data_IF_844305605437
#
_entry.id   IF_844305605437
#
_cell.length_a   1.000
_cell.length_b   1.000
_cell.length_c   1.000
_cell.angle_alpha   90.00
_cell.angle_beta   90.00
_cell.angle_gamma   90.00
#
_symmetry.space_group_name_H-M   'P 1'
#
loop_
_entity.id
_entity.type
_entity.pdbx_description
1 polymer ?
#
# COMPACT_ATOMS: atom_id res chain seq x y z
N UNK A 1 9.37 -11.35 16.57
CA UNK A 1 8.33 -11.01 15.46
C UNK A 1 8.15 -12.55 14.67
N UNK A 2 6.67 -13.19 14.65
CA UNK A 2 6.31 -13.83 13.82
C UNK A 2 6.23 -14.06 12.41
N UNK A 3 6.85 -14.15 11.35
CA UNK A 3 7.03 -14.06 10.17
C UNK A 3 5.61 -14.49 9.59
N UNK A 4 4.78 -14.76 9.96
CA UNK A 4 3.28 -15.73 8.73
C UNK A 4 3.06 -15.26 8.21
N UNK A 5 3.09 -13.64 7.68
CA UNK A 5 2.60 -13.36 6.55
C UNK A 5 3.84 -13.73 5.05
N UNK A 6 5.32 -13.24 5.57
CA UNK A 6 6.21 -13.45 4.93
C UNK A 6 6.43 -14.93 4.45
N UNK A 7 6.16 -15.93 5.63
CA UNK A 7 6.52 -17.17 5.34
C UNK A 7 5.45 -17.90 4.44
N UNK A 8 3.91 -17.84 4.73
CA UNK A 8 3.34 -17.86 3.94
C UNK A 8 3.49 -17.33 2.02
N UNK A 9 3.75 -16.17 1.94
CA UNK A 9 3.97 -15.64 0.97
C UNK A 9 5.10 -16.35 0.27
N UNK A 10 6.31 -16.86 0.84
CA UNK A 10 6.99 -17.23 0.09
C UNK A 10 6.83 -18.81 0.24
N UNK A 11 5.70 -19.68 0.90
CA UNK A 11 5.48 -20.96 0.46
C UNK A 11 4.49 -20.68 -0.47
N UNK A 12 3.81 -19.45 -0.88
CA UNK A 12 2.57 -19.43 -1.81
C UNK A 12 3.39 -19.43 -3.99
N UNK A 13 4.68 -18.50 -3.05
CA UNK A 13 5.56 -18.66 -4.66
C UNK A 13 6.41 -19.79 -5.28
N UNK A 14 6.77 -20.35 -4.18
CA UNK A 14 7.27 -21.78 -4.10
C UNK A 14 6.24 -22.52 -4.81
N UNK A 15 5.03 -22.79 -4.13
CA UNK A 15 3.58 -23.71 -5.15
C UNK A 15 3.49 -22.82 -6.30
N UNK A 16 3.76 -21.58 -6.65
CA UNK A 16 3.84 -20.97 -7.95
C UNK A 16 4.63 -21.14 -8.78
N UNK A 17 5.44 -22.21 -8.35
CA UNK A 17 6.91 -23.01 -9.31
C UNK A 17 7.93 -21.95 -9.31
N UNK A 18 8.13 -20.97 -8.54
CA UNK A 18 9.09 -20.06 -8.60
C UNK A 18 10.35 -20.47 -8.32
N UNK A 19 11.35 -20.27 -9.08
CA UNK A 19 13.04 -21.13 -8.44
C UNK A 19 13.31 -20.58 -6.82
N UNK A 20 13.77 -21.81 -5.81
CA UNK A 20 13.76 -21.34 -4.77
C UNK A 20 14.72 -20.29 -4.16
N UNK A 21 15.74 -20.64 -5.33
CA UNK A 21 16.95 -18.76 -5.34
C UNK A 21 16.36 -17.64 -5.25
N UNK A 22 15.42 -17.52 -6.49
CA UNK A 22 14.67 -16.57 -6.32
C UNK A 22 13.54 -15.87 -5.09
N UNK A 23 13.04 -16.49 -4.49
CA UNK A 23 11.93 -16.87 -3.19
C UNK A 23 13.23 -16.27 -2.09
N UNK A 24 14.85 -16.83 -1.99
CA UNK A 24 15.65 -16.38 -1.27
C UNK A 24 15.59 -15.21 -1.73
N UNK A 25 16.51 -14.85 -3.12
CA UNK A 25 16.34 -13.48 -3.04
C UNK A 25 15.74 -12.48 -2.88
N UNK A 26 14.28 -12.66 -3.00
CA UNK A 26 13.11 -11.84 -2.95
C UNK A 26 13.12 -11.62 -1.62
N UNK A 27 13.20 -12.64 -0.69
CA UNK A 27 13.11 -12.59 0.77
C UNK A 27 14.13 -11.57 1.39
N UNK A 28 15.28 -11.54 0.56
CA UNK A 28 16.40 -10.69 1.13
C UNK A 28 16.71 -9.45 0.89
N UNK A 29 16.36 -8.81 -0.14
CA UNK A 29 15.66 -7.75 -0.82
C UNK A 29 14.63 -6.86 -0.27
N UNK A 30 13.34 -7.66 0.53
CA UNK A 30 12.37 -7.40 1.18
C UNK A 30 13.11 -6.53 2.43
N UNK A 31 13.64 -7.70 3.24
CA UNK A 31 14.05 -7.71 4.30
C UNK A 31 15.10 -6.45 4.79
N UNK A 32 15.83 -6.53 4.06
CA UNK A 32 16.72 -4.87 3.56
C UNK A 32 15.81 -3.76 3.43
N UNK A 33 14.98 -3.84 2.37
CA UNK A 33 13.94 -2.78 2.54
C UNK A 33 13.17 -2.45 3.74
N UNK A 34 12.32 -2.88 4.69
CA UNK A 34 11.75 -3.30 5.54
C UNK A 34 12.84 -2.93 6.71
N UNK A 35 14.17 -3.14 6.85
CA UNK A 35 15.11 -2.33 7.67
C UNK A 35 15.29 -0.80 7.47
N UNK A 36 15.00 -0.36 6.45
CA UNK A 36 14.88 0.76 6.05
C UNK A 36 14.07 2.29 6.31
N UNK A 37 12.64 0.97 6.49
CA UNK A 37 11.57 1.85 7.13
C UNK A 37 11.93 2.00 8.72
N UNK A 38 10.57 2.77 9.55
CA UNK A 38 10.55 2.57 10.66
C UNK A 38 10.15 1.64 11.34
N UNK A 39 10.82 1.32 12.71
CA UNK A 39 10.23 0.07 13.23
C UNK A 39 9.16 0.65 13.56
N UNK A 40 7.69 0.15 13.51
CA UNK A 40 6.00 0.26 13.53
C UNK A 40 6.10 0.16 15.15
N UNK A 41 6.72 -0.38 16.21
CA UNK A 41 6.48 -0.29 17.53
C UNK A 41 7.51 0.49 18.08
N UNK A 42 8.40 0.94 17.66
CA UNK A 42 9.56 1.93 18.58
C UNK A 42 8.23 3.02 19.17
N UNK A 43 9.08 3.27 20.21
CA UNK A 43 8.75 4.35 21.20
C UNK A 43 8.93 5.41 20.53
N UNK A 44 8.08 6.45 20.32
CA UNK A 44 7.99 7.62 19.76
C UNK A 44 6.56 8.08 19.21
N UNK A 45 6.30 9.34 18.90
CA UNK A 45 4.50 9.33 19.30
C UNK A 45 4.70 9.59 17.50
N UNK A 46 5.66 10.62 16.98
CA UNK A 46 5.67 10.83 15.41
C UNK A 46 6.56 10.28 14.29
N UNK A 47 6.82 9.47 13.47
CA UNK A 47 7.55 9.29 12.04
C UNK A 47 6.93 9.45 10.80
N UNK A 48 7.97 10.36 10.07
CA UNK A 48 7.47 9.90 8.22
C UNK A 48 8.93 9.43 7.67
N UNK A 49 9.38 8.53 7.21
CA UNK A 49 10.09 8.16 6.48
C UNK A 49 9.09 7.89 5.36
N UNK A 50 10.51 8.02 4.33
CA UNK A 50 10.32 8.21 3.06
C UNK A 50 11.05 7.19 1.94
N UNK A 51 11.05 6.16 1.12
CA UNK A 51 12.17 5.96 0.99
C UNK A 51 11.72 5.49 -1.04
N UNK A 52 12.83 5.43 -2.17
CA UNK A 52 12.50 4.95 -3.27
C UNK A 52 13.22 3.40 -3.52
N UNK A 53 12.58 2.45 -4.20
CA UNK A 53 12.95 1.67 -4.86
C UNK A 53 12.95 1.35 -6.19
N UNK A 54 14.36 1.32 -6.46
CA UNK A 54 14.56 1.68 -8.29
C UNK A 54 14.71 0.55 -8.97
N UNK A 55 14.30 -0.03 -9.67
CA UNK A 55 14.14 -1.22 -10.28
C UNK A 55 14.41 -1.36 -11.71
N UNK A 56 14.92 -2.16 -12.66
CA UNK A 56 15.01 -2.17 -13.85
C UNK A 56 13.70 -3.34 -14.78
N UNK A 57 13.37 -3.85 -13.54
CA UNK A 57 12.42 -4.73 -14.85
C UNK A 57 10.68 -4.54 -14.33
N UNK A 58 10.08 -4.41 -14.77
CA UNK A 58 8.87 -4.24 -15.07
C UNK A 58 7.94 -5.44 -14.31
N UNK A 59 8.86 -6.74 -14.23
CA UNK A 59 8.24 -8.00 -14.34
C UNK A 59 8.60 -8.46 -12.50
N UNK A 60 9.23 -7.96 -11.99
CA UNK A 60 9.57 -8.41 -10.67
C UNK A 60 9.08 -6.87 -9.44
N UNK A 61 8.72 -5.80 -9.91
CA UNK A 61 8.14 -4.91 -9.08
C UNK A 61 6.76 -5.29 -8.33
N UNK A 62 6.00 -5.67 -8.57
CA UNK A 62 4.49 -6.56 -8.10
C UNK A 62 5.15 -7.43 -6.76
N UNK A 63 5.80 -8.31 -7.10
CA UNK A 63 6.36 -9.22 -6.28
C UNK A 63 7.55 -8.84 -5.11
N UNK A 64 8.08 -7.80 -5.31
CA UNK A 64 9.02 -7.28 -4.21
C UNK A 64 7.83 -6.41 -3.59
N UNK A 65 7.47 -5.43 -4.10
CA UNK A 65 6.48 -4.58 -2.58
C UNK A 65 5.52 -5.80 -1.90
N UNK A 66 4.83 -6.76 -3.11
CA UNK A 66 4.24 -8.00 -1.84
C UNK A 66 4.92 -8.24 -1.05
N UNK A 67 5.74 -8.44 -1.01
CA UNK A 67 6.84 -9.27 -0.27
C UNK A 67 7.41 -8.19 0.75
N UNK A 68 7.21 -6.75 0.37
CA UNK A 68 7.86 -5.53 1.77
C UNK A 68 6.32 -5.76 2.42
N UNK A 69 5.16 -5.48 1.74
CA UNK A 69 4.04 -5.75 2.57
C UNK A 69 3.57 -7.00 3.54
N UNK A 70 3.50 -7.83 3.03
CA UNK A 70 4.09 -9.47 3.97
C UNK A 70 4.68 -8.88 5.14
N UNK A 71 6.01 -8.74 5.25
CA UNK A 71 6.87 -8.34 6.16
C UNK A 71 6.72 -7.19 7.04
N UNK A 72 6.02 -5.91 6.15
CA UNK A 72 5.63 -5.07 7.46
C UNK A 72 4.43 -5.43 7.95
N UNK A 73 3.34 -6.03 7.89
CA UNK A 73 2.33 -6.49 8.07
C UNK A 73 2.65 -7.01 9.58
N UNK A 74 3.48 -8.14 9.27
CA UNK A 74 4.32 -9.15 9.91
C UNK A 74 4.96 -8.35 11.37
N UNK A 75 5.58 -6.75 10.95
CA UNK A 75 6.06 -6.49 12.07
C UNK A 75 5.66 -5.46 12.42
N UNK A 76 3.87 -5.58 12.14
CA UNK A 76 3.36 -4.26 12.75
C UNK A 76 2.91 -3.06 12.14
N UNK A 77 2.74 -3.15 11.21
CA UNK A 77 2.45 -2.12 10.35
C UNK A 77 0.62 -2.33 9.79
N UNK A 78 -0.32 -1.41 10.25
CA UNK A 78 -1.50 -1.74 10.72
C UNK A 78 -2.18 -1.29 9.44
N UNK A 79 -2.11 -0.24 8.62
CA UNK A 79 -3.10 0.11 7.41
C UNK A 79 -1.87 0.49 6.05
N UNK A 80 -2.57 -0.30 5.06
CA UNK A 80 -1.23 -0.22 3.84
C UNK A 80 -1.92 0.13 2.55
N UNK A 81 -1.60 1.17 2.19
CA UNK A 81 -2.09 1.31 1.05
C UNK A 81 -1.51 1.47 -0.73
N UNK A 82 -2.22 0.56 -1.40
CA UNK A 82 -1.42 0.34 -2.28
C UNK A 82 -1.59 1.24 -3.84
N UNK A 83 -1.22 2.29 -4.09
CA UNK A 83 -1.49 3.25 -5.41
C UNK A 83 -1.14 2.24 -6.91
N UNK A 84 -2.26 2.02 -7.50
CA UNK A 84 -1.64 0.67 -8.11
C UNK A 84 -1.62 1.29 -9.86
N UNK A 85 -1.25 2.74 -9.72
CA UNK A 85 -1.18 3.14 -11.37
C UNK A 85 -2.53 4.45 -11.59
N UNK A 86 -2.61 4.49 -13.12
CA UNK A 86 -3.61 5.69 -12.97
C UNK A 86 -4.99 4.58 -13.85
N UNK A 87 -4.89 3.51 -14.29
CA UNK A 87 -5.72 2.62 -15.01
C UNK A 87 -6.62 1.81 -14.30
N UNK A 88 -8.04 1.43 -14.56
CA UNK A 88 -8.44 0.78 -14.16
C UNK A 88 -8.19 -0.87 -14.26
N UNK A 89 -7.30 -1.43 -15.38
CA UNK A 89 -7.08 -2.49 -15.39
C UNK A 89 -6.14 -2.88 -14.04
N UNK A 90 -4.32 -1.87 -14.51
CA UNK A 90 -3.98 -1.88 -13.49
C UNK A 90 -4.32 -2.60 -12.47
N UNK A 91 -5.09 -1.35 -11.95
CA UNK A 91 -5.44 -1.68 -10.29
C UNK A 91 -6.08 -3.15 -9.90
N UNK A 92 -7.12 -3.27 -10.80
CA UNK A 92 -7.94 -4.91 -10.80
C UNK A 92 -7.09 -5.96 -10.99
N UNK A 93 -5.63 -5.49 -11.36
CA UNK A 93 -5.05 -6.78 -11.53
C UNK A 93 -3.50 -6.74 -10.52
N UNK A 94 -3.65 -5.82 -10.04
CA UNK A 94 -3.06 -5.99 -8.67
C UNK A 94 -3.71 -6.16 -7.31
N UNK A 95 -5.07 -5.59 -7.43
CA UNK A 95 -6.03 -6.36 -6.42
C UNK A 95 -5.82 -7.38 -7.14
N UNK A 96 -6.16 -8.09 -7.70
CA UNK A 96 -6.45 -9.85 -7.69
C UNK A 96 -4.79 -10.31 -7.07
N UNK A 97 -4.09 -9.72 -7.33
CA UNK A 97 -2.20 -10.79 -6.87
C UNK A 97 -2.45 -10.19 -5.34
N UNK A 98 -2.70 -9.23 -4.88
CA UNK A 98 -3.06 -8.81 -3.49
C UNK A 98 -3.92 -9.51 -2.78
N UNK A 99 -5.00 -10.19 -3.37
CA UNK A 99 -6.02 -10.88 -3.23
C UNK A 99 -5.21 -12.46 -2.85
N UNK A 100 -4.64 -13.02 -3.67
CA UNK A 100 -3.79 -14.41 -3.73
C UNK A 100 -2.91 -14.18 -2.60
N UNK A 101 -1.81 -13.22 -2.67
CA UNK A 101 -0.55 -13.20 -2.44
C UNK A 101 -0.61 -12.41 -0.78
N UNK A 102 -1.51 -12.50 -0.34
CA UNK A 102 -1.46 -11.70 0.98
C UNK A 102 -2.74 -11.44 1.49
N UNK A 103 -4.09 -10.94 1.01
CA UNK A 103 -5.09 -11.34 1.78
C UNK A 103 -5.88 -12.85 1.73
N UNK A 104 -5.39 -13.55 0.79
CA UNK A 104 -5.67 -15.36 0.95
C UNK A 104 -7.27 -15.54 0.95
N UNK A 105 -7.69 -14.25 0.47
CA UNK A 105 -9.34 -14.61 0.04
C UNK A 105 -9.71 -13.53 -1.18
N UNK A 106 -10.54 -13.79 -1.96
CA UNK A 106 -10.88 -13.07 -3.27
C UNK A 106 -11.85 -11.94 -2.98
N UNK A 107 -11.20 -10.62 -3.12
CA UNK A 107 -12.09 -9.87 -2.89
C UNK A 107 -13.56 -9.66 -3.52
N UNK A 108 -13.74 -10.40 -4.66
CA UNK A 108 -14.88 -10.27 -5.32
C UNK A 108 -16.19 -10.24 -4.50
N UNK A 109 -17.16 -9.53 -4.18
CA UNK A 109 -18.47 -9.75 -3.82
C UNK A 109 -19.41 -10.68 -3.49
N UNK A 110 -19.03 -11.22 -5.02
CA UNK A 110 -20.12 -12.59 -5.80
C UNK A 110 -19.12 -14.09 -5.30
N UNK A 111 -18.01 -13.78 -5.00
CA UNK A 111 -16.90 -15.38 -4.68
C UNK A 111 -15.52 -14.93 -4.00
N UNK A 112 -15.98 -15.30 -2.72
CA UNK A 112 -15.69 -14.73 -1.48
C UNK A 112 -14.50 -15.72 -1.05
N UNK A 113 -14.24 -16.86 -1.82
CA UNK A 113 -13.41 -18.46 -1.73
C UNK A 113 -12.35 -17.60 -1.43
N UNK A 114 -11.74 -18.41 -0.26
CA UNK A 114 -10.08 -19.00 0.12
C UNK A 114 -9.11 -19.35 -1.25
N UNK A 115 -8.37 -18.25 -1.41
CA UNK A 115 -7.19 -18.45 -3.19
C UNK A 115 -5.60 -18.51 -1.77
N UNK A 116 -4.88 -18.80 -2.61
CA UNK A 116 -3.51 -18.34 -2.54
C UNK A 116 -3.01 -18.76 -1.54
N UNK A 117 -2.26 -18.10 -0.40
CA UNK A 117 -2.04 -18.12 0.76
C UNK A 117 -2.62 -18.62 1.77
N UNK A 118 -4.17 -18.01 0.96
CA UNK A 118 -5.17 -18.40 2.24
C UNK A 118 -5.68 -19.58 2.36
N UNK A 119 -5.29 -20.29 1.03
CA UNK A 119 -5.42 -21.91 1.25
C UNK A 119 -4.61 -22.73 2.14
N UNK A 120 -3.76 -22.04 3.00
CA UNK A 120 -3.28 -22.34 4.40
C UNK A 120 -4.08 -22.75 5.21
N UNK A 121 -3.77 -23.75 6.46
CA UNK A 121 -4.82 -23.82 7.24
C UNK A 121 -4.59 -22.49 8.26
N UNK A 122 -5.40 -22.18 9.27
CA UNK A 122 -5.32 -20.87 9.93
C UNK A 122 -4.56 -19.64 9.37
N UNK A 123 -4.52 -19.54 8.21
CA UNK A 123 -3.80 -18.10 7.56
C UNK A 123 -4.87 -16.75 8.13
N UNK A 124 -4.17 -15.72 8.69
CA UNK A 124 -4.88 -14.57 9.58
C UNK A 124 -5.12 -13.56 8.30
N UNK A 125 -6.22 -13.94 7.76
CA UNK A 125 -6.68 -12.97 6.53
C UNK A 125 -6.96 -11.47 6.86
N UNK A 126 -5.94 -10.74 6.57
CA UNK A 126 -6.07 -9.23 6.16
C UNK A 126 -7.38 -8.70 5.39
N UNK A 127 -7.72 -7.73 6.14
CA UNK A 127 -8.73 -7.04 5.63
C UNK A 127 -8.81 -6.11 4.67
N UNK A 128 -9.84 -6.26 3.87
CA UNK A 128 -9.86 -4.87 2.89
C UNK A 128 -11.05 -4.01 2.48
N UNK A 129 -10.50 -2.94 2.37
CA UNK A 129 -11.72 -1.90 1.64
C UNK A 129 -11.83 -1.30 0.29
N UNK A 130 -11.28 -2.25 -0.50
CA UNK A 130 -11.37 -2.23 -1.91
C UNK A 130 -11.40 -3.34 -2.55
N UNK A 131 -12.06 -3.62 -3.77
CA UNK A 131 -12.28 -4.76 -4.50
C UNK A 131 -12.07 -5.18 -5.71
N UNK A 132 -12.10 -6.32 -6.26
CA UNK A 132 -11.48 -6.18 -7.56
C UNK A 132 -12.54 -5.85 -8.70
N UNK A 133 -13.52 -5.33 -8.63
CA UNK A 133 -14.57 -4.38 -9.07
C UNK A 133 -14.96 -3.11 -9.35
N UNK A 134 -14.60 -2.74 -7.44
CA UNK A 134 -14.67 -1.24 -7.22
C UNK A 134 -13.17 -0.34 -6.64
N UNK A 135 -13.14 0.38 -6.45
CA UNK A 135 -12.04 1.12 -6.40
C UNK A 135 -12.42 2.01 -4.62
N UNK A 136 -11.98 2.08 -4.14
CA UNK A 136 -12.09 2.99 -2.63
C UNK A 136 -13.55 4.02 -2.92
N UNK A 137 -14.48 3.43 -1.76
CA UNK A 137 -15.67 5.03 -2.14
C UNK A 137 -16.27 4.81 -0.69
N UNK A 138 -15.77 6.55 -0.30
CA UNK A 138 -16.17 6.89 0.65
C UNK A 138 -17.66 6.54 0.98
N UNK A 139 -19.12 6.25 0.37
CA UNK A 139 -19.77 5.64 0.79
C UNK A 139 -20.08 4.34 1.25
N UNK A 140 -19.70 3.55 0.44
CA UNK A 140 -20.06 1.98 0.92
C UNK A 140 -18.91 1.82 1.98
N UNK A 141 -17.49 2.98 2.47
CA UNK A 141 -16.85 2.47 3.67
C UNK A 141 -17.58 3.27 5.06
N UNK A 142 -18.34 4.28 4.40
CA UNK A 142 -19.21 4.96 5.96
C UNK A 142 -20.47 4.09 6.22
N UNK A 143 -21.01 3.87 5.13
CA UNK A 143 -22.44 2.79 4.98
C UNK A 143 -22.21 1.87 6.30
N UNK A 144 -20.59 1.16 6.38
CA UNK A 144 -20.48 -0.13 6.90
C UNK A 144 -19.68 0.39 8.37
N UNK A 145 -19.74 1.58 8.60
CA UNK A 145 -19.28 2.21 9.79
C UNK A 145 -17.79 1.85 10.58
N UNK A 146 -16.96 1.58 9.57
CA UNK A 146 -15.94 1.05 9.84
C UNK A 146 -14.91 1.87 10.06
N UNK A 147 -14.01 1.74 11.62
CA UNK A 147 -12.74 2.63 11.91
C UNK A 147 -11.85 1.60 11.81
N UNK A 148 -10.55 1.92 11.61
CA UNK A 148 -9.22 1.22 11.41
C UNK A 148 -9.06 0.72 11.95
N UNK A 149 -9.47 1.16 13.64
CA UNK A 149 -9.19 0.30 15.45
C UNK A 149 -9.98 -0.58 15.63
N UNK A 150 -11.04 -0.78 14.68
CA UNK A 150 -12.11 -2.02 15.23
C UNK A 150 -11.89 -3.33 13.82
N UNK A 151 -10.34 -3.37 13.02
CA UNK A 151 -10.00 -4.45 12.91
C UNK A 151 -8.65 -4.79 13.59
N UNK A 152 -8.62 -6.11 13.76
CA UNK A 152 -7.29 -7.12 14.96
C UNK A 152 -6.17 -7.40 13.27
N UNK A 153 -6.74 -7.55 12.67
CA UNK A 153 -5.75 -7.62 11.42
C UNK A 153 -5.20 -6.34 10.45
N UNK A 154 -4.29 -6.55 10.06
CA UNK A 154 -3.74 -5.58 8.77
C UNK A 154 -4.88 -5.33 7.75
N UNK A 155 -5.46 -3.74 7.32
CA UNK A 155 -6.12 -3.14 6.32
C UNK A 155 -5.09 -2.73 5.14
N UNK A 156 -5.20 -3.29 3.98
CA UNK A 156 -4.75 -2.87 2.73
C UNK A 156 -6.18 -2.70 2.02
N UNK A 157 -5.93 -1.40 1.07
CA UNK A 157 -6.96 -0.57 -0.37
C UNK A 157 -5.49 -0.70 -1.32
N UNK A 158 -6.26 -1.16 -2.39
CA UNK A 158 -5.52 -0.66 -3.45
C UNK A 158 -6.49 -0.23 -4.41
N UNK A 159 -5.75 1.20 -4.22
CA UNK A 159 -6.23 2.44 -5.00
C UNK A 159 -5.69 3.04 -6.37
N UNK A 160 -6.47 3.32 -7.72
CA UNK A 160 -6.00 4.47 -8.07
C UNK A 160 -5.37 5.83 -8.10
N UNK A 161 -4.15 6.23 -8.82
CA UNK A 161 -3.91 7.32 -8.44
C UNK A 161 -4.46 8.08 -9.53
N UNK A 162 -5.54 8.61 -8.73
CA UNK A 162 -6.29 10.14 -9.32
C UNK A 162 -6.76 11.02 -7.87
N UNK A 163 -7.19 11.92 -8.22
CA UNK A 163 -7.39 13.24 -7.20
C UNK A 163 -8.90 12.54 -6.31
N UNK A 164 -9.51 12.27 -7.63
CA UNK A 164 -10.84 12.00 -6.66
C UNK A 164 -10.74 10.83 -5.76
N UNK A 165 -10.29 9.58 -6.23
CA UNK A 165 -9.67 8.56 -5.30
C UNK A 165 -9.14 8.85 -3.79
N UNK A 166 -8.36 9.94 -4.34
CA UNK A 166 -7.39 10.09 -3.21
C UNK A 166 -7.84 11.06 -2.37
N UNK A 167 -8.97 12.12 -2.83
CA UNK A 167 -9.88 13.23 -2.02
C UNK A 167 -10.77 12.39 -1.04
N UNK A 168 -11.39 11.16 -1.49
CA UNK A 168 -12.08 10.27 -1.22
C UNK A 168 -11.82 9.47 0.00
N UNK A 169 -10.39 9.09 -0.54
CA UNK A 169 -10.20 8.56 0.97
C UNK A 169 -9.33 9.38 2.08
N UNK A 170 -9.07 10.72 1.27
CA UNK A 170 -8.28 11.57 2.87
C UNK A 170 -9.15 11.97 3.66
N UNK A 171 -10.78 12.36 3.17
CA UNK A 171 -12.12 13.16 3.65
C UNK A 171 -12.04 11.48 4.22
N UNK A 172 -12.69 10.31 4.14
CA UNK A 172 -13.26 9.37 5.15
C UNK A 172 -11.96 9.00 6.15
N UNK A 173 -10.50 9.23 5.89
CA UNK A 173 -9.92 8.95 7.13
C UNK A 173 -9.37 10.53 8.25
N UNK A 174 -9.82 11.33 7.31
CA UNK A 174 -9.95 12.62 8.35
C UNK A 174 -11.54 12.73 9.23
N UNK A 175 -12.55 12.56 8.53
CA UNK A 175 -13.78 12.76 9.37
C UNK A 175 -13.77 11.02 10.49
N UNK A 176 -13.83 10.47 9.94
CA UNK A 176 -14.15 8.88 10.89
C UNK A 176 -13.01 8.42 11.61
N UNK A 177 -11.26 8.88 11.96
CA UNK A 177 -10.63 8.10 11.96
C UNK A 177 -9.11 9.19 13.00
N UNK A 178 -9.67 10.66 12.35
CA UNK A 178 -8.45 11.37 13.14
C UNK A 178 -8.79 11.29 14.47
N UNK A 179 -8.16 11.64 15.33
CA UNK A 179 -8.56 12.37 16.86
C UNK A 179 -8.34 13.58 17.21
N UNK A 180 -8.53 14.10 18.18
CA UNK A 180 -9.26 15.60 18.28
C UNK A 180 -7.90 16.52 18.12
N UNK A 181 -6.19 16.41 17.76
CA UNK A 181 -5.49 17.13 17.07
C UNK A 181 -5.84 16.86 15.60
N UNK A 182 -6.57 16.18 14.90
CA UNK A 182 -6.84 15.84 13.78
C UNK A 182 -5.95 15.04 13.01
N UNK A 183 -4.99 13.97 13.55
CA UNK A 183 -4.14 13.17 13.11
C UNK A 183 -4.83 11.73 13.63
N UNK A 184 -4.21 10.66 12.96
CA UNK A 184 -4.61 9.49 13.13
C UNK A 184 -2.96 8.92 14.22
N UNK A 185 -3.41 8.71 15.22
CA UNK A 185 -2.54 8.17 16.09
C UNK A 185 -2.24 6.61 16.35
N UNK A 186 -1.42 6.17 17.09
CA UNK A 186 -1.48 4.64 16.90
C UNK A 186 -1.84 3.52 16.35
N UNK A 187 -1.16 3.87 14.81
CA UNK A 187 -1.87 3.50 13.28
C UNK A 187 -0.59 3.44 12.62
N UNK A 188 0.31 3.25 12.84
CA UNK A 188 1.45 2.43 11.50
C UNK A 188 0.89 2.47 10.37
N UNK A 189 1.40 2.99 9.30
CA UNK A 189 1.00 3.53 8.30
C UNK A 189 1.85 2.80 7.12
N UNK A 190 1.54 2.10 5.98
CA UNK A 190 2.55 2.42 5.03
C UNK A 190 2.31 2.48 3.13
N UNK A 191 2.27 3.34 2.55
CA UNK A 191 2.14 3.54 1.50
C UNK A 191 3.38 2.96 0.15
N UNK A 192 2.63 2.39 -0.36
CA UNK A 192 2.96 1.52 -1.32
C UNK A 192 2.77 2.89 -2.96
N UNK A 193 3.57 3.22 -3.43
CA UNK A 193 3.25 4.11 -4.74
C UNK A 193 4.23 3.09 -5.72
N UNK A 194 3.47 2.37 -6.55
CA UNK A 194 3.56 1.79 -8.02
C UNK A 194 4.04 2.48 -8.95
N UNK A 195 4.22 3.26 -9.56
CA UNK A 195 4.49 4.66 -10.26
C UNK A 195 4.67 5.75 -9.62
N UNK A 196 5.68 5.58 -9.03
CA UNK A 196 6.06 7.12 -8.49
C UNK A 196 6.98 7.74 -9.74
N UNK A 197 7.04 7.20 -10.62
CA UNK A 197 7.75 7.93 -11.72
C UNK A 197 6.79 9.00 -12.79
N UNK A 198 5.68 8.37 -12.24
CA UNK A 198 3.93 9.56 -13.50
C UNK A 198 4.59 10.72 -13.56
N UNK A 199 5.75 11.01 -14.54
CA UNK A 199 6.31 11.95 -14.83
C UNK A 199 5.52 11.85 -16.40
N UNK A 200 4.97 10.62 -16.83
CA UNK A 200 4.08 10.54 -18.00
C UNK A 200 3.06 11.18 -18.45
N UNK A 201 3.91 12.19 -19.45
CA UNK A 201 2.85 12.47 -20.74
C UNK A 201 1.53 12.50 -20.80
N UNK A 202 1.16 13.61 -20.78
CA UNK A 202 -0.35 14.32 -21.36
C UNK A 202 -1.37 13.81 -21.16
N UNK A 203 -1.62 13.77 -20.09
CA UNK A 203 -3.13 13.47 -19.69
C UNK A 203 -3.26 14.77 -19.44
N UNK A 204 -4.05 15.75 -20.31
CA UNK A 204 -5.02 16.61 -20.13
C UNK A 204 -6.03 16.55 -19.07
N UNK A 205 -6.42 15.43 -18.33
CA UNK A 205 -7.42 15.83 -17.02
C UNK A 205 -6.62 15.71 -15.97
N UNK A 206 -7.55 16.92 -15.29
CA UNK A 206 -7.11 17.28 -14.25
C UNK A 206 -7.00 16.61 -12.83
N UNK A 207 -7.82 15.38 -13.71
CA UNK A 207 -7.66 14.49 -12.47
C UNK A 207 -6.51 13.94 -11.94
N UNK A 208 -5.39 13.63 -13.14
CA UNK A 208 -4.91 12.86 -13.49
C UNK A 208 -3.43 13.59 -13.35
N UNK A 209 -3.46 14.66 -13.00
CA UNK A 209 -2.12 15.65 -12.56
C UNK A 209 -1.51 15.35 -11.50
N UNK A 210 -0.20 14.69 -11.85
CA UNK A 210 1.00 14.30 -10.79
C UNK A 210 1.25 15.18 -10.23
N UNK A 211 0.84 16.57 -10.06
CA UNK A 211 1.02 17.82 -8.89
C UNK A 211 -0.02 17.26 -7.89
N UNK A 212 -0.95 17.65 -8.21
CA UNK A 212 -2.04 16.91 -7.47
C UNK A 212 -2.63 16.10 -6.60
N UNK A 213 -2.00 14.74 -7.39
CA UNK A 213 -1.86 13.72 -7.50
C UNK A 213 -0.90 13.28 -6.07
N UNK A 214 0.27 14.13 -6.34
CA UNK A 214 1.32 13.38 -5.00
C UNK A 214 0.80 14.59 -3.95
N UNK A 215 0.40 15.56 -4.15
CA UNK A 215 0.09 16.46 -2.96
C UNK A 215 -1.29 15.80 -2.15
N UNK A 216 -2.15 15.39 -2.69
CA UNK A 216 -2.94 14.16 -1.99
C UNK A 216 -2.46 13.49 -1.04
N UNK A 217 -1.72 12.46 -1.97
CA UNK A 217 -0.44 11.80 -1.40
C UNK A 217 0.35 12.08 -0.14
N UNK A 218 0.98 13.05 -0.20
CA UNK A 218 1.18 13.58 1.37
C UNK A 218 0.23 14.53 2.03
N UNK A 219 -0.87 14.75 1.87
CA UNK A 219 -2.13 14.76 3.01
C UNK A 219 -2.42 13.73 3.27
N UNK A 220 -2.50 12.61 2.39
CA UNK A 220 -2.88 10.83 3.63
C UNK A 220 -1.85 11.12 4.11
N UNK A 221 -0.83 10.85 4.23
CA UNK A 221 0.19 10.47 5.00
C UNK A 221 0.70 11.61 6.24
N UNK A 222 -0.03 12.92 5.70
CA UNK A 222 0.37 14.00 7.17
C UNK A 222 -1.23 13.61 8.11
N UNK A 223 -1.86 12.92 7.70
CA UNK A 223 -3.27 12.72 8.65
C UNK A 223 -2.40 11.26 9.34
N UNK A 224 -1.31 10.31 9.27
CA UNK A 224 -0.77 9.87 10.08
C UNK A 224 0.15 10.57 11.14
N UNK A 225 0.28 9.97 12.36
CA UNK A 225 1.38 10.14 12.88
C UNK A 225 2.76 9.15 12.57
N UNK A 226 2.37 8.20 12.58
CA UNK A 226 2.95 7.02 12.20
C UNK A 226 2.85 6.63 10.33
N UNK A 227 4.04 7.02 9.46
CA UNK A 227 3.60 6.87 8.31
C UNK A 227 5.23 6.05 7.89
N UNK A 228 5.41 6.02 6.38
CA UNK A 228 6.39 5.44 5.43
C UNK A 228 5.41 5.55 4.27
N UNK A 229 6.21 6.13 3.37
CA UNK A 229 6.52 5.76 1.59
C UNK A 229 7.18 5.36 1.12
N UNK A 230 7.41 4.32 0.31
CA UNK A 230 7.93 3.53 -0.44
C UNK A 230 7.59 3.69 -1.97
N UNK A 231 8.15 4.12 -2.63
CA UNK A 231 7.75 4.80 -4.17
C UNK A 231 8.56 3.13 -4.83
N UNK A 232 8.08 2.89 -5.73
CA UNK A 232 8.96 2.07 -7.17
C UNK A 232 8.81 2.71 -8.17
N UNK A 233 10.26 2.84 -8.93
CA UNK A 233 10.19 3.19 -10.27
C UNK A 233 11.11 2.27 -11.04
N UNK A 234 10.89 2.44 -12.38
CA UNK A 234 12.15 1.98 -13.33
C UNK A 234 13.19 2.97 -13.81
N UNK A 235 12.59 4.28 -13.38
CA UNK A 235 13.62 5.50 -13.52
C UNK A 235 14.13 6.62 -12.85
N UNK A 236 15.40 6.25 -12.48
CA UNK A 236 15.58 6.80 -11.25
C UNK A 236 15.50 8.45 -10.87
N UNK A 237 15.47 8.89 -12.27
CA UNK A 237 16.01 10.56 -12.38
C UNK A 237 14.29 11.21 -12.19
N UNK A 238 13.77 10.53 -12.40
CA UNK A 238 12.22 11.23 -12.49
C UNK A 238 11.87 11.95 -11.32
N UNK A 239 12.28 11.14 -10.22
CA UNK A 239 12.09 11.93 -8.55
C UNK A 239 13.25 12.55 -7.86
N UNK A 240 14.49 12.65 -8.46
CA UNK A 240 15.79 13.17 -7.74
C UNK A 240 15.18 14.34 -7.29
N UNK A 241 14.67 15.21 -9.09
CA UNK A 241 14.64 16.28 -9.27
C UNK A 241 13.26 17.23 -8.60
N UNK A 242 12.97 16.59 -7.75
CA UNK A 242 11.74 17.11 -7.08
C UNK A 242 12.11 18.05 -5.43
N UNK A 243 12.41 18.97 -5.88
CA UNK A 243 12.76 19.67 -4.54
C UNK A 243 12.06 19.88 -3.32
N UNK A 244 12.37 19.00 -2.18
CA UNK A 244 11.30 19.39 -1.34
C UNK A 244 11.07 20.55 -0.71
N UNK A 245 11.61 21.49 -0.95
CA UNK A 245 11.11 23.01 -0.88
C UNK A 245 10.91 23.67 -1.50
N UNK A 246 10.80 23.36 -2.88
CA UNK A 246 10.08 23.64 -4.11
C UNK A 246 8.45 24.11 -4.00
N UNK A 247 8.13 23.36 -2.82
CA UNK A 247 6.38 23.64 -2.43
C UNK A 247 6.47 24.36 -1.50
N UNK A 248 6.59 25.49 -1.62
CA UNK A 248 6.38 26.79 -0.32
C UNK A 248 5.11 26.19 0.50
N UNK A 249 4.83 27.01 1.52
CA UNK A 249 3.87 26.58 2.44
C UNK A 249 2.72 28.01 1.34
N UNK A 250 2.23 27.30 0.91
CA UNK A 250 0.79 28.28 0.47
C UNK A 250 -0.70 27.09 0.90
N UNK A 251 -1.12 27.24 1.86
CA UNK A 251 -2.21 27.30 2.59
C UNK A 251 -2.48 25.83 2.82
#
# INVERSE_FOLDING_TARGET
VAWTYAESYGNFLLKESWPPQMVQSLSDVTTRILGHLQDPLSEGTTWNRRGLVIGHVQSGKTANYTGLIARAADAGYKFIIVVAGIHNNLRKQTQQRIDEAFIGRSSDPEDRRNIGVGLAPGYPHPATLTNINEDFNKNTAEKSGWKINDFSKPIILVIKKNVTTLTALHKWLKELNAEGDGRISDVPMLLIDDEADNASINTNKEDLDPTRTNAMIRRILGLFAKSCYVGYTATPFANIFINPDAYGDDV
#
